data_IF_183369797774
#
_entry.id   IF_183369797774
#
_cell.length_a   1.000
_cell.length_b   1.000
_cell.length_c   1.000
_cell.angle_alpha   90.00
_cell.angle_beta   90.00
_cell.angle_gamma   90.00
#
_symmetry.space_group_name_H-M   'P 1'
#
loop_
_entity.id
_entity.type
_entity.pdbx_description
1 polymer ?
#
# COMPACT_ATOMS: atom_id res chain seq x y z
N UNK A 1 2.18 9.36 14.78
CA UNK A 1 2.19 8.40 14.54
C UNK A 1 3.04 7.10 14.70
N UNK A 2 3.35 5.78 15.23
CA UNK A 2 4.27 5.09 15.26
C UNK A 2 4.23 4.28 14.03
N UNK A 3 6.14 4.24 13.91
CA UNK A 3 6.76 3.40 12.77
C UNK A 3 5.37 1.82 12.88
N UNK A 4 5.21 1.47 13.53
CA UNK A 4 4.55 0.64 13.47
C UNK A 4 2.91 0.38 12.84
N UNK A 5 2.27 1.76 13.45
CA UNK A 5 0.83 1.57 12.92
C UNK A 5 1.01 2.45 11.74
N UNK A 6 2.12 2.88 11.03
CA UNK A 6 2.35 2.80 9.66
C UNK A 6 2.18 1.87 8.60
N UNK A 7 3.23 1.13 9.10
CA UNK A 7 3.58 0.04 8.77
C UNK A 7 2.20 -1.11 8.46
N UNK A 8 1.04 -0.70 9.91
CA UNK A 8 0.07 -1.74 9.54
C UNK A 8 -0.69 -1.13 8.51
N UNK A 9 -1.15 0.53 8.34
CA UNK A 9 -2.07 0.40 7.59
C UNK A 9 -1.78 0.25 6.27
N UNK A 10 -0.55 -0.18 5.46
CA UNK A 10 -0.23 -0.47 4.18
C UNK A 10 -0.32 -2.21 4.42
N UNK A 11 -0.16 -3.17 5.39
CA UNK A 11 -0.98 -4.37 5.60
C UNK A 11 -2.30 -4.06 5.19
N UNK A 12 -3.36 -3.49 5.84
CA UNK A 12 -4.58 -3.18 5.46
C UNK A 12 -4.73 -2.76 4.35
N UNK A 13 -4.11 -2.00 3.85
CA UNK A 13 -4.53 -1.15 2.73
C UNK A 13 -3.97 -2.81 0.81
N UNK A 14 -3.13 -3.57 0.96
CA UNK A 14 -2.71 -4.37 0.72
C UNK A 14 -3.70 -5.90 0.37
N UNK A 15 -3.87 -6.09 2.33
CA UNK A 15 -4.92 -7.19 2.35
C UNK A 15 -6.57 -6.57 1.45
N UNK A 16 -6.42 -5.60 1.65
CA UNK A 16 -8.12 -5.03 1.27
C UNK A 16 -7.81 -5.17 -0.71
N UNK A 17 -6.81 -4.90 -1.17
CA UNK A 17 -6.30 -5.11 -2.47
C UNK A 17 -6.24 -6.33 -3.24
N UNK A 18 -6.35 -7.44 -2.29
CA UNK A 18 -6.09 -9.16 -2.58
C UNK A 18 -7.51 -9.18 -3.63
N UNK A 19 -8.49 -8.51 -3.15
CA UNK A 19 -10.08 -9.22 -4.27
C UNK A 19 -9.54 -8.88 -5.11
N UNK A 20 -8.82 -7.36 -5.74
CA UNK A 20 -9.06 -6.94 -6.80
C UNK A 20 -7.91 -7.53 -7.63
N UNK A 21 -6.95 -7.25 -6.93
CA UNK A 21 -5.84 -8.63 -7.56
C UNK A 21 -6.18 -9.68 -8.25
N UNK A 22 -6.87 -10.69 -6.98
CA UNK A 22 -7.70 -11.75 -7.93
C UNK A 22 -8.58 -11.69 -9.03
N UNK A 23 -9.89 -10.71 -9.41
CA UNK A 23 -10.05 -10.51 -10.06
C UNK A 23 -8.95 -10.22 -11.04
N UNK A 24 -8.44 -9.49 -11.17
CA UNK A 24 -6.99 -8.72 -12.73
C UNK A 24 -7.12 -10.16 -13.00
N UNK A 25 -5.80 -10.95 -12.16
CA UNK A 25 -5.55 -12.43 -12.74
C UNK A 25 -6.57 -12.94 -13.64
N UNK A 26 -7.82 -12.97 -13.61
CA UNK A 26 -9.27 -13.78 -14.33
C UNK A 26 -9.72 -12.64 -15.44
N UNK A 27 -8.68 -11.48 -15.69
CA UNK A 27 -8.70 -11.01 -17.16
C UNK A 27 -9.70 -9.57 -16.53
N UNK A 28 -10.17 -9.82 -15.17
CA UNK A 28 -10.75 -7.74 -15.23
C UNK A 28 -9.96 -6.69 -14.96
N UNK A 29 -9.57 -6.26 -16.40
CA UNK A 29 -9.31 -5.15 -16.27
C UNK A 29 -9.48 -3.60 -15.65
N UNK A 30 -10.79 -3.31 -14.97
CA UNK A 30 -11.27 -2.50 -13.82
C UNK A 30 -10.15 -2.81 -12.72
N UNK A 31 -10.06 -4.13 -12.65
CA UNK A 31 -9.54 -4.30 -11.05
C UNK A 31 -8.19 -4.59 -11.00
N UNK A 32 -7.24 -4.70 -12.24
CA UNK A 32 -5.80 -3.93 -12.62
C UNK A 32 -5.88 -2.43 -12.47
N UNK A 33 -6.27 -1.56 -13.11
CA UNK A 33 -6.62 -0.19 -12.94
C UNK A 33 -6.82 0.38 -11.01
N UNK A 34 -7.14 -0.22 -10.10
CA UNK A 34 -7.57 -0.62 -8.51
C UNK A 34 -6.33 -0.84 -8.24
N UNK A 35 -5.84 -1.86 -8.17
CA UNK A 35 -4.85 -2.87 -7.89
C UNK A 35 -3.43 -1.52 -8.24
N UNK A 36 -3.34 -1.21 -9.49
CA UNK A 36 -2.11 -0.23 -9.89
C UNK A 36 -2.10 1.47 -8.77
N UNK A 37 -3.88 1.47 -8.79
CA UNK A 37 -4.04 2.63 -7.64
C UNK A 37 -3.63 2.86 -6.67
N UNK A 38 -4.09 1.53 -5.83
CA UNK A 38 -3.69 1.44 -4.76
C UNK A 38 -1.83 1.14 -4.42
N UNK A 39 -1.15 0.77 -5.66
CA UNK A 39 -0.02 0.53 -5.13
C UNK A 39 0.99 1.85 -5.30
N UNK A 40 0.24 2.91 -6.08
CA UNK A 40 0.97 4.35 -6.33
C UNK A 40 0.71 4.71 -4.82
N UNK A 41 -0.63 4.40 -3.70
CA UNK A 41 -0.36 4.72 -2.59
C UNK A 41 0.47 4.10 -1.53
N UNK A 42 0.67 3.07 -1.63
CA UNK A 42 1.66 2.05 -0.63
C UNK A 42 3.23 2.35 -1.23
N UNK A 43 3.14 2.90 -2.52
CA UNK A 43 4.62 3.43 -2.67
C UNK A 43 4.87 4.93 -1.69
N UNK A 44 3.71 5.52 -1.85
CA UNK A 44 4.25 7.21 -0.98
C UNK A 44 3.87 6.84 0.27
N UNK A 45 2.99 5.86 0.91
CA UNK A 45 3.34 5.14 2.13
C UNK A 45 4.39 4.83 2.72
N UNK A 46 5.04 3.96 1.90
CA UNK A 46 6.51 3.45 2.36
C UNK A 46 7.42 4.46 2.02
N UNK A 47 7.54 5.11 1.37
CA UNK A 47 8.31 6.31 1.42
C UNK A 47 8.49 7.59 2.82
N UNK A 48 6.85 7.46 3.67
CA UNK A 48 6.89 8.42 4.38
C UNK A 48 7.17 7.61 5.75
N UNK A 49 7.16 6.42 5.89
CA UNK A 49 7.47 5.53 6.53
C UNK A 49 9.15 5.41 6.70
N UNK A 50 9.83 5.82 6.05
CA UNK A 50 10.80 5.55 5.10
C UNK A 50 11.51 6.75 6.15
N UNK A 51 10.90 8.02 5.67
CA UNK A 51 11.19 9.33 6.20
C UNK A 51 11.33 9.49 7.65
N UNK A 52 10.27 9.44 8.53
CA UNK A 52 9.95 8.92 9.73
C UNK A 52 11.17 8.03 10.35
N UNK A 53 11.32 7.11 10.17
CA UNK A 53 12.39 6.57 10.93
C UNK A 53 13.91 7.14 10.50
N UNK A 54 13.91 7.94 9.11
CA UNK A 54 15.13 8.97 9.28
C UNK A 54 14.78 10.01 10.21
N UNK A 55 13.86 10.34 10.80
CA UNK A 55 13.19 12.10 11.11
C UNK A 55 13.85 10.80 13.23
N UNK A 56 13.56 9.94 13.17
CA UNK A 56 13.57 9.61 14.44
C UNK A 56 14.99 9.42 15.03
N UNK A 57 16.25 9.35 14.10
CA UNK A 57 17.46 8.90 14.14
C UNK A 57 17.96 10.66 14.27
N UNK A 58 17.52 11.47 13.94
CA UNK A 58 18.03 12.96 14.02
C UNK A 58 17.61 14.06 15.20
#
# INVERSE_FOLDING_TARGET
>A
MSVEAMLQNMIDELNDTLKDAAKHDKGVNAAGTRVRKTMQGIKAAAQDVRKQVQSDRS
#
